data_IF_062001658157
#
_entry.id   IF_062001658157
#
_cell.length_a   1.000
_cell.length_b   1.000
_cell.length_c   1.000
_cell.angle_alpha   90.00
_cell.angle_beta   90.00
_cell.angle_gamma   90.00
#
_symmetry.space_group_name_H-M   'P 1'
#
loop_
_entity.id
_entity.type
_entity.pdbx_description
1 polymer ?
#
# COMPACT_ATOMS: atom_id res chain seq x y z
N UNK A 1 45.47 32.85 11.27
CA UNK A 1 45.87 34.00 10.30
C UNK A 1 45.07 33.11 8.97
N UNK A 2 43.91 33.52 8.10
CA UNK A 2 43.37 33.50 7.00
C UNK A 2 41.98 33.03 7.27
N UNK A 3 41.25 34.76 7.00
CA UNK A 3 41.16 35.66 5.86
C UNK A 3 39.63 34.55 4.89
N UNK A 4 39.21 35.63 4.81
CA UNK A 4 37.79 35.54 3.80
C UNK A 4 37.94 35.64 2.27
N UNK A 5 37.34 35.25 1.50
CA UNK A 5 36.48 35.99 0.40
C UNK A 5 36.51 34.50 -0.72
N UNK A 6 35.07 34.00 -0.96
CA UNK A 6 34.29 34.72 -1.68
C UNK A 6 34.65 34.69 -3.20
N UNK A 7 33.82 34.28 -3.93
CA UNK A 7 33.06 33.91 -5.70
C UNK A 7 33.72 33.05 -5.72
N UNK A 8 32.71 32.35 -7.40
CA UNK A 8 31.66 32.48 -7.69
C UNK A 8 30.98 31.11 -7.48
N UNK A 9 29.50 31.47 -7.54
CA UNK A 9 28.37 30.52 -7.51
C UNK A 9 27.58 32.27 -8.09
N UNK A 10 27.18 31.92 -9.63
CA UNK A 10 26.27 30.79 -10.14
C UNK A 10 26.28 30.74 -11.69
N UNK A 11 25.81 29.16 -11.90
CA UNK A 11 25.65 29.81 -13.86
C UNK A 11 24.41 29.32 -13.78
N UNK A 12 24.54 30.83 -14.27
CA UNK A 12 22.90 30.96 -15.30
C UNK A 12 22.87 30.16 -16.57
N UNK A 13 22.48 29.13 -16.67
CA UNK A 13 21.78 28.50 -17.80
C UNK A 13 20.51 27.72 -17.81
N UNK A 14 19.31 28.58 -17.69
CA UNK A 14 18.32 27.91 -18.74
C UNK A 14 17.72 26.30 -18.31
N UNK A 15 16.43 26.89 -18.28
CA UNK A 15 15.45 25.77 -18.99
C UNK A 15 15.36 24.64 -18.51
N UNK A 16 14.13 24.82 -18.14
CA UNK A 16 13.04 24.17 -18.20
C UNK A 16 13.06 22.17 -18.66
N UNK A 17 14.08 21.77 -18.03
CA UNK A 17 13.48 20.14 -18.24
C UNK A 17 12.16 19.44 -17.57
N UNK A 18 10.74 19.91 -18.05
CA UNK A 18 9.93 18.93 -17.27
C UNK A 18 9.87 17.36 -17.69
N UNK A 19 10.95 16.85 -17.32
CA UNK A 19 10.64 15.65 -17.78
C UNK A 19 9.36 15.18 -16.78
N UNK A 20 8.94 14.55 -18.18
CA UNK A 20 7.32 13.45 -17.59
C UNK A 20 7.97 12.28 -17.11
N UNK A 21 8.25 12.26 -15.77
CA UNK A 21 8.77 11.33 -14.97
C UNK A 21 7.52 10.19 -14.74
N UNK A 22 7.96 9.18 -15.62
CA UNK A 22 6.70 7.71 -15.73
C UNK A 22 6.07 7.98 -14.29
N UNK A 23 5.32 8.47 -13.79
CA UNK A 23 4.78 7.68 -12.18
C UNK A 23 4.39 6.60 -12.23
N UNK A 24 5.32 5.81 -11.67
CA UNK A 24 5.46 4.53 -11.27
C UNK A 24 3.80 3.99 -10.63
N UNK A 25 3.43 3.44 -11.04
CA UNK A 25 1.96 3.14 -10.22
C UNK A 25 2.11 2.09 -9.27
N UNK A 26 2.87 2.81 -8.43
CA UNK A 26 2.19 2.06 -7.20
C UNK A 26 1.64 0.97 -6.63
N UNK A 27 1.80 -0.36 -7.43
CA UNK A 27 0.97 -1.50 -6.70
C UNK A 27 1.13 -1.51 -5.35
N UNK A 28 0.37 -1.31 -4.59
CA UNK A 28 0.37 -1.60 -2.99
C UNK A 28 0.50 -3.16 -2.74
N UNK A 29 0.85 -3.61 -2.42
CA UNK A 29 0.41 -5.14 -2.29
C UNK A 29 -0.97 -5.36 -1.67
N UNK A 30 -1.24 -6.10 -1.88
CA UNK A 30 -2.27 -6.95 -1.39
C UNK A 30 -2.44 -7.17 0.14
N UNK A 31 -3.53 -6.56 0.82
CA UNK A 31 -3.36 -6.73 2.60
C UNK A 31 -3.69 -8.32 3.12
N UNK A 32 -2.51 -8.87 2.83
CA UNK A 32 -2.60 -10.22 3.02
C UNK A 32 -2.56 -10.50 5.04
N UNK A 33 -4.04 -10.97 5.39
CA UNK A 33 -4.70 -11.02 6.91
C UNK A 33 -4.29 -13.14 7.13
N UNK A 34 -3.61 -13.09 7.84
CA UNK A 34 -3.53 -14.81 8.62
C UNK A 34 -4.67 -15.09 8.81
N UNK A 35 -5.32 -16.00 8.12
CA UNK A 35 -6.87 -16.80 8.39
C UNK A 35 -7.08 -17.13 9.93
N UNK A 36 -5.88 -17.55 10.79
CA UNK A 36 -6.26 -17.50 12.42
C UNK A 36 -6.17 -16.37 12.76
N UNK A 37 -5.19 -15.01 12.66
CA UNK A 37 -6.06 -13.83 13.06
C UNK A 37 -7.50 -13.41 12.48
N UNK A 38 -7.84 -13.19 11.48
CA UNK A 38 -9.16 -13.28 10.63
C UNK A 38 -10.67 -13.74 11.95
N UNK A 39 -10.17 -14.78 11.56
CA UNK A 39 -10.87 -15.17 12.76
C UNK A 39 -11.41 -15.36 14.53
N UNK A 40 -10.41 -15.27 14.55
CA UNK A 40 -10.04 -14.74 16.34
C UNK A 40 -10.30 -16.01 17.04
N UNK A 41 -10.13 -17.41 17.00
CA UNK A 41 -10.32 -18.56 17.05
C UNK A 41 -12.42 -18.92 17.17
N UNK A 42 -12.57 -18.67 16.59
CA UNK A 42 -14.12 -18.96 15.62
C UNK A 42 -14.02 -19.71 14.53
N UNK A 43 -14.95 -20.20 13.66
CA UNK A 43 -14.76 -21.38 12.71
C UNK A 43 -15.72 -20.29 11.36
N UNK A 44 -15.86 -18.85 11.68
CA UNK A 44 -16.59 -18.08 10.85
C UNK A 44 -16.90 -16.61 11.33
N UNK A 45 -16.65 -15.46 10.29
CA UNK A 45 -17.12 -14.26 10.32
C UNK A 45 -18.00 -13.96 9.08
N UNK A 46 -18.86 -12.65 10.43
CA UNK A 46 -19.96 -12.02 9.20
C UNK A 46 -19.12 -10.73 8.43
N UNK A 47 -19.23 -10.82 7.11
CA UNK A 47 -18.22 -9.10 6.99
C UNK A 47 -19.35 -8.56 6.35
N UNK A 48 -20.10 -7.59 6.90
CA UNK A 48 -21.02 -6.26 5.83
C UNK A 48 -20.22 -5.53 4.69
N UNK A 49 -21.06 -6.35 3.58
CA UNK A 49 -20.81 -5.72 2.26
C UNK A 49 -21.80 -4.97 1.59
N UNK A 50 -21.83 -3.40 1.69
CA UNK A 50 -22.86 -3.19 1.10
C UNK A 50 -23.96 -3.17 1.35
N UNK A 51 -24.23 -3.47 2.65
CA UNK A 51 -25.56 -3.77 3.09
C UNK A 51 -25.99 -5.00 2.85
N UNK A 52 -24.87 -5.95 2.67
CA UNK A 52 -25.42 -7.63 2.34
C UNK A 52 -24.09 -8.44 3.51
N UNK A 53 -24.86 -8.70 4.68
CA UNK A 53 -24.01 -9.75 5.24
C UNK A 53 -23.30 -11.58 4.62
N UNK A 54 -22.33 -10.59 4.18
CA UNK A 54 -21.87 -12.52 3.54
C UNK A 54 -21.17 -13.18 4.85
N UNK A 55 -20.81 -14.20 4.74
CA UNK A 55 -20.28 -15.42 5.74
C UNK A 55 -18.84 -15.97 5.17
N UNK A 56 -18.15 -15.82 5.48
CA UNK A 56 -16.43 -16.43 5.50
C UNK A 56 -16.56 -17.86 6.70
N UNK A 57 -16.26 -19.02 6.56
CA UNK A 57 -15.88 -19.79 7.55
C UNK A 57 -15.06 -20.32 6.48
N UNK A 58 -13.77 -21.10 7.54
CA UNK A 58 -13.09 -21.99 7.62
C UNK A 58 -13.94 -23.78 7.65
N UNK A 59 -13.41 -24.63 6.54
CA UNK A 59 -14.12 -25.43 6.29
C UNK A 59 -12.97 -26.72 7.08
N UNK A 60 -13.53 -27.81 7.64
CA UNK A 60 -12.56 -29.18 8.53
C UNK A 60 -11.38 -29.57 7.40
N UNK A 61 -11.63 -29.03 6.01
CA UNK A 61 -10.46 -29.32 5.71
C UNK A 61 -9.61 -28.31 5.05
N UNK A 62 -9.59 -27.41 5.90
CA UNK A 62 -8.93 -25.98 6.02
C UNK A 62 -8.94 -25.08 4.36
N UNK A 63 -10.21 -24.90 3.50
CA UNK A 63 -10.56 -24.44 2.93
C UNK A 63 -11.48 -22.97 3.33
N UNK A 64 -11.15 -22.05 2.39
CA UNK A 64 -12.05 -21.06 3.32
C UNK A 64 -13.42 -20.90 2.05
N UNK A 65 -14.26 -20.59 2.33
CA UNK A 65 -15.61 -20.30 1.95
C UNK A 65 -16.26 -19.28 2.30
N UNK A 66 -16.55 -18.39 1.32
CA UNK A 66 -17.52 -17.39 1.52
C UNK A 66 -19.21 -17.26 1.08
N UNK A 67 -19.82 -17.18 1.83
CA UNK A 67 -21.02 -17.05 1.50
C UNK A 67 -21.53 -16.18 1.45
N UNK A 68 -23.04 -15.99 0.73
CA UNK A 68 -23.45 -14.53 0.86
C UNK A 68 -25.00 -14.69 1.94
#
# INVERSE_FOLDING_TARGET
>A
MNRFAQTMVSNDASSAHGALQPSFISSQPDRVIESRSLFAGDREIGIDHRGSIYRLRITRQGKLILNK
#
